data_IF_317115300520
#
_entry.id   IF_317115300520
#
_cell.length_a   1.000
_cell.length_b   1.000
_cell.length_c   1.000
_cell.angle_alpha   90.00
_cell.angle_beta   90.00
_cell.angle_gamma   90.00
#
_symmetry.space_group_name_H-M   'P 1'
#
loop_
_entity.id
_entity.type
_entity.pdbx_description
1 polymer ?
#
# COMPACT_ATOMS: atom_id res chain seq x y z
N UNK A 1 -83.26 19.90 -18.63
CA UNK A 1 -82.41 18.63 -19.21
C UNK A 1 -80.79 19.12 -19.45
N UNK A 2 -80.89 20.71 -19.34
CA UNK A 2 -79.36 21.32 -19.75
C UNK A 2 -78.38 21.45 -18.39
N UNK A 3 -79.28 21.26 -17.00
CA UNK A 3 -78.28 20.92 -15.83
C UNK A 3 -77.54 19.66 -15.78
N UNK A 4 -78.57 18.52 -16.16
CA UNK A 4 -77.69 17.09 -16.11
C UNK A 4 -76.59 17.15 -17.11
N UNK A 5 -76.49 17.53 -18.10
CA UNK A 5 -75.67 17.86 -18.79
C UNK A 5 -74.29 18.40 -18.69
N UNK A 6 -74.63 19.69 -17.81
CA UNK A 6 -73.48 20.23 -17.15
C UNK A 6 -72.56 19.47 -16.40
N UNK A 7 -73.46 19.00 -15.33
CA UNK A 7 -73.24 18.07 -14.26
C UNK A 7 -71.41 17.11 -14.51
N UNK A 8 -72.82 16.16 -15.98
CA UNK A 8 -71.67 15.24 -16.86
C UNK A 8 -70.32 16.05 -17.29
N UNK A 9 -71.05 16.83 -17.87
CA UNK A 9 -69.15 17.21 -18.08
C UNK A 9 -68.28 17.70 -17.18
N UNK A 10 -68.33 18.21 -15.90
CA UNK A 10 -67.75 18.48 -14.67
C UNK A 10 -67.16 16.86 -14.10
N UNK A 11 -67.97 16.13 -13.98
CA UNK A 11 -67.72 14.85 -13.68
C UNK A 11 -66.84 14.33 -14.55
N UNK A 12 -66.92 14.09 -15.72
CA UNK A 12 -66.08 13.51 -17.02
C UNK A 12 -64.68 14.57 -17.01
N UNK A 13 -64.63 15.46 -16.72
CA UNK A 13 -63.18 15.97 -16.62
C UNK A 13 -62.80 15.80 -15.43
N UNK A 14 -63.32 15.82 -14.35
CA UNK A 14 -62.90 15.17 -12.87
C UNK A 14 -61.79 13.70 -13.16
N UNK A 15 -62.81 12.88 -13.75
CA UNK A 15 -62.18 11.54 -14.37
C UNK A 15 -61.05 11.71 -15.36
N UNK A 16 -61.13 12.26 -16.05
CA UNK A 16 -59.59 12.53 -17.28
C UNK A 16 -58.74 12.89 -16.29
N UNK A 17 -58.53 14.01 -15.19
CA UNK A 17 -57.64 14.80 -14.35
C UNK A 17 -57.10 13.45 -13.52
N UNK A 18 -57.81 12.95 -12.50
CA UNK A 18 -57.39 11.22 -11.89
C UNK A 18 -56.80 10.58 -12.88
N UNK A 19 -57.72 10.12 -13.72
CA UNK A 19 -56.95 8.95 -14.79
C UNK A 19 -55.22 9.69 -14.91
N UNK A 20 -55.10 10.99 -15.31
CA UNK A 20 -53.89 11.82 -16.05
C UNK A 20 -53.21 11.78 -14.50
N UNK A 21 -53.42 12.12 -13.73
CA UNK A 21 -53.08 11.96 -12.06
C UNK A 21 -52.48 10.38 -11.53
N UNK A 22 -53.14 9.69 -12.20
CA UNK A 22 -52.92 8.53 -11.59
C UNK A 22 -51.62 8.00 -12.86
N UNK A 23 -51.46 7.88 -14.08
CA UNK A 23 -50.50 8.01 -14.88
C UNK A 23 -49.75 8.24 -14.40
N UNK A 24 -49.37 9.92 -14.28
CA UNK A 24 -48.06 10.66 -13.92
C UNK A 24 -47.49 9.97 -12.88
N UNK A 25 -48.49 9.01 -12.04
CA UNK A 25 -47.96 8.77 -10.68
C UNK A 25 -47.02 7.68 -10.61
N UNK A 26 -47.47 6.77 -11.91
CA UNK A 26 -46.82 5.51 -11.93
C UNK A 26 -45.97 5.62 -13.28
N UNK A 27 -45.74 6.71 -13.78
CA UNK A 27 -44.90 6.40 -14.87
C UNK A 27 -43.56 7.34 -14.37
N UNK A 28 -43.60 8.88 -13.59
CA UNK A 28 -42.76 9.23 -13.26
C UNK A 28 -41.41 8.74 -12.36
N UNK A 29 -42.17 7.47 -11.43
CA UNK A 29 -40.86 6.64 -10.77
C UNK A 29 -39.96 5.26 -11.62
N UNK A 30 -40.68 4.96 -12.86
CA UNK A 30 -40.14 4.00 -13.82
C UNK A 30 -39.27 4.88 -14.80
N UNK A 31 -39.58 5.97 -15.06
CA UNK A 31 -38.41 7.02 -15.27
C UNK A 31 -37.40 7.06 -14.34
N UNK A 32 -37.59 7.00 -13.53
CA UNK A 32 -36.33 7.17 -12.83
C UNK A 32 -35.47 5.89 -12.41
N UNK A 33 -35.85 4.90 -12.02
CA UNK A 33 -35.67 3.56 -11.94
C UNK A 33 -34.65 3.14 -13.49
N UNK A 34 -35.32 3.51 -14.66
CA UNK A 34 -34.39 3.11 -15.60
C UNK A 34 -33.57 3.86 -15.94
N UNK A 35 -33.73 5.40 -15.51
CA UNK A 35 -32.02 6.11 -15.89
C UNK A 35 -31.24 6.00 -14.63
N UNK A 36 -31.71 5.47 -13.22
CA UNK A 36 -30.74 5.37 -12.22
C UNK A 36 -30.33 3.39 -12.88
N UNK A 37 -30.63 2.67 -13.15
CA UNK A 37 -29.89 1.27 -14.00
C UNK A 37 -29.03 1.90 -14.81
N UNK A 38 -29.18 2.32 -15.56
CA UNK A 38 -28.65 3.23 -17.02
C UNK A 38 -27.32 3.65 -16.00
N UNK A 39 -27.33 4.42 -15.34
CA UNK A 39 -27.00 5.26 -14.56
C UNK A 39 -25.41 4.28 -13.87
N UNK A 40 -25.90 3.25 -13.45
CA UNK A 40 -25.31 1.83 -12.67
C UNK A 40 -24.27 1.16 -13.65
N UNK A 41 -25.12 1.04 -14.53
CA UNK A 41 -23.83 -0.08 -16.02
C UNK A 41 -23.01 1.10 -16.84
N UNK A 42 -23.28 2.30 -16.76
CA UNK A 42 -22.40 3.20 -17.37
C UNK A 42 -21.08 3.31 -16.09
N UNK A 43 -21.40 3.63 -14.71
CA UNK A 43 -20.56 3.38 -13.98
C UNK A 43 -20.14 1.99 -14.49
N UNK A 44 -20.27 1.17 -13.89
CA UNK A 44 -19.44 -0.02 -13.68
C UNK A 44 -18.73 -0.65 -15.25
N UNK A 45 -19.17 -0.19 -16.30
CA UNK A 45 -18.32 -0.24 -17.77
C UNK A 45 -17.37 0.23 -17.50
N UNK A 46 -18.17 2.33 -17.10
CA UNK A 46 -16.47 2.61 -16.86
C UNK A 46 -15.63 2.44 -16.00
N UNK A 47 -15.78 1.74 -14.92
CA UNK A 47 -14.69 1.11 -14.05
C UNK A 47 -13.74 0.17 -14.75
N UNK A 48 -14.72 -0.92 -15.29
CA UNK A 48 -14.05 -1.96 -15.55
C UNK A 48 -13.12 -1.47 -16.99
N UNK A 49 -13.59 -0.88 -17.64
CA UNK A 49 -12.59 0.05 -18.91
C UNK A 49 -11.64 0.44 -17.90
N UNK A 50 -11.44 0.82 -17.21
CA UNK A 50 -10.45 2.01 -16.57
C UNK A 50 -9.19 0.97 -15.96
N UNK A 51 -9.74 -0.47 -15.12
CA UNK A 51 -8.93 -1.11 -14.32
C UNK A 51 -8.31 -2.12 -15.69
N UNK A 52 -8.74 -2.46 -17.32
CA UNK A 52 -8.35 -2.90 -18.24
C UNK A 52 -7.74 -2.43 -18.59
N UNK A 53 -7.43 -1.03 -19.12
CA UNK A 53 -6.54 0.23 -19.71
C UNK A 53 -5.12 0.59 -18.51
N UNK A 54 -5.30 0.80 -17.20
CA UNK A 54 -4.33 0.47 -16.59
C UNK A 54 -3.47 -0.75 -16.73
N UNK A 55 -3.92 -2.27 -16.95
CA UNK A 55 -3.31 -3.88 -16.85
C UNK A 55 -2.84 -3.42 -18.07
N UNK A 56 -3.09 -3.09 -19.10
CA UNK A 56 -2.41 -3.10 -20.85
C UNK A 56 -1.81 -1.85 -20.72
N UNK A 57 -1.67 -0.28 -19.90
CA UNK A 57 -0.62 0.20 -20.39
C UNK A 57 0.43 -0.34 -19.09
N UNK A 58 0.46 -1.06 -18.10
CA UNK A 58 1.19 -2.13 -17.29
C UNK A 58 1.98 -2.73 -18.02
N UNK A 59 1.51 -3.78 -18.97
CA UNK A 59 1.88 -4.42 -19.74
C UNK A 59 3.09 -3.79 -20.87
N UNK A 60 2.52 -3.03 -21.72
CA UNK A 60 2.98 -1.93 -22.42
C UNK A 60 4.61 -1.68 -21.61
N UNK A 61 4.35 -1.25 -20.64
CA UNK A 61 5.57 -0.60 -19.75
C UNK A 61 6.55 -1.69 -19.39
N UNK A 62 6.26 -2.84 -19.25
CA UNK A 62 6.71 -3.79 -18.80
C UNK A 62 7.29 -4.51 -20.42
N UNK A 63 6.77 -4.53 -21.10
CA UNK A 63 7.10 -4.81 -22.42
C UNK A 63 8.35 -3.91 -23.10
N UNK A 64 8.18 -2.92 -23.19
CA UNK A 64 9.30 -1.41 -23.65
C UNK A 64 10.18 -1.98 -22.23
N UNK A 65 10.37 -1.94 -21.32
CA UNK A 65 11.22 -2.03 -20.41
C UNK A 65 12.30 -3.67 -20.61
N UNK A 66 11.43 -5.09 -20.54
CA UNK A 66 11.82 -6.14 -21.20
C UNK A 66 12.60 -5.80 -22.56
N UNK A 67 12.52 -5.55 -23.42
CA UNK A 67 12.94 -5.35 -24.55
C UNK A 67 13.83 -4.04 -24.57
N UNK A 68 14.11 -3.18 -23.94
CA UNK A 68 15.22 -2.50 -23.47
C UNK A 68 15.84 -3.15 -22.64
N UNK A 69 15.80 -3.88 -21.52
CA UNK A 69 16.77 -4.15 -20.61
C UNK A 69 17.27 -5.35 -21.46
N UNK A 70 16.60 -6.27 -22.40
CA UNK A 70 17.08 -7.00 -23.48
C UNK A 70 18.48 -6.64 -24.61
N UNK A 71 18.33 -5.41 -24.52
CA UNK A 71 18.97 -4.55 -25.44
C UNK A 71 20.14 -3.92 -24.74
N UNK A 72 20.17 -3.98 -23.28
CA UNK A 72 20.98 -3.27 -22.71
C UNK A 72 22.52 -4.59 -22.09
N UNK A 73 23.43 -4.21 -23.05
CA UNK A 73 24.80 -5.21 -23.23
C UNK A 73 25.79 -4.31 -22.17
N UNK A 74 25.84 -3.59 -22.01
CA UNK A 74 26.17 -2.77 -20.69
C UNK A 74 25.89 -2.15 -19.61
N UNK A 75 26.71 -1.89 -18.80
CA UNK A 75 26.11 -1.41 -17.27
C UNK A 75 25.80 0.36 -17.70
N UNK A 76 26.46 0.53 -18.72
CA UNK A 76 25.88 2.13 -19.36
C UNK A 76 25.03 2.40 -20.14
N UNK A 77 24.51 0.99 -20.69
CA UNK A 77 23.02 0.85 -21.44
C UNK A 77 21.74 0.94 -20.31
N UNK A 78 22.20 0.73 -19.22
CA UNK A 78 20.88 0.14 -18.75
C UNK A 78 20.34 1.92 -17.85
N UNK A 79 21.51 3.09 -18.18
CA UNK A 79 20.73 4.53 -17.59
C UNK A 79 19.64 4.84 -18.41
N UNK A 80 19.28 4.16 -19.56
CA UNK A 80 17.84 4.82 -20.21
C UNK A 80 16.88 4.38 -19.90
N UNK A 81 16.38 2.74 -19.27
CA UNK A 81 15.01 2.43 -18.71
C UNK A 81 14.41 3.17 -17.70
N UNK A 82 14.08 4.28 -17.02
CA UNK A 82 13.82 5.23 -15.86
C UNK A 82 12.89 6.29 -16.85
N UNK A 83 12.17 6.25 -17.07
CA UNK A 83 11.43 7.26 -17.87
C UNK A 83 10.95 8.02 -16.26
N UNK A 84 11.18 8.22 -14.67
CA UNK A 84 11.39 8.80 -14.34
C UNK A 84 12.61 9.60 -13.87
N UNK A 85 12.40 11.01 -13.60
CA UNK A 85 13.87 11.54 -13.14
C UNK A 85 13.82 11.31 -11.37
N UNK A 86 14.63 11.34 -10.86
CA UNK A 86 15.00 11.22 -9.75
C UNK A 86 14.79 12.96 -8.94
N UNK A 87 13.91 13.09 -7.67
CA UNK A 87 13.70 14.47 -7.29
C UNK A 87 14.93 15.08 -7.45
N UNK A 88 14.38 16.41 -7.79
CA UNK A 88 15.11 17.28 -7.83
C UNK A 88 16.33 17.71 -6.09
N UNK A 89 15.52 17.87 -5.21
CA UNK A 89 15.87 17.54 -4.02
C UNK A 89 17.41 16.73 -3.73
N UNK A 90 17.72 15.76 -4.48
CA UNK A 90 18.39 14.58 -4.32
C UNK A 90 19.86 14.99 -4.91
N UNK A 91 20.58 15.06 -3.97
CA UNK A 91 22.16 15.54 -4.26
C UNK A 91 23.13 14.04 -4.30
N UNK A 92 23.42 13.68 -5.54
CA UNK A 92 24.50 12.11 -6.04
C UNK A 92 26.13 12.78 -5.61
N UNK A 93 26.41 11.90 -5.51
CA UNK A 93 28.00 11.85 -5.29
C UNK A 93 28.67 12.03 -6.43
N UNK A 94 29.97 12.58 -6.78
CA UNK A 94 30.39 12.94 -7.55
C UNK A 94 30.71 11.28 -8.24
N UNK A 95 30.93 11.26 -9.49
CA UNK A 95 30.77 9.95 -10.77
C UNK A 95 29.52 9.10 -9.75
N UNK A 96 28.69 8.94 -9.11
CA UNK A 96 27.51 8.68 -9.09
C UNK A 96 26.39 8.32 -10.24
N UNK A 97 25.91 7.54 -10.47
CA UNK A 97 25.58 7.54 -11.69
C UNK A 97 24.03 6.34 -11.55
N UNK A 98 22.70 7.40 -11.89
CA UNK A 98 21.67 6.90 -11.32
C UNK A 98 20.94 5.36 -11.95
N UNK A 99 21.21 4.32 -11.25
CA UNK A 99 20.72 2.94 -12.08
C UNK A 99 19.21 2.70 -12.38
N UNK A 100 18.45 3.05 -11.19
CA UNK A 100 17.20 3.11 -11.20
C UNK A 100 16.30 4.06 -10.52
N UNK A 101 15.28 4.24 -10.74
CA UNK A 101 13.92 5.12 -9.86
C UNK A 101 12.86 4.61 -9.72
N UNK A 102 12.50 4.28 -8.50
CA UNK A 102 11.01 3.76 -8.49
C UNK A 102 10.37 4.58 -7.11
N UNK A 103 9.25 5.12 -8.22
CA UNK A 103 8.32 6.39 -7.47
C UNK A 103 7.55 5.17 -6.79
N UNK A 104 6.61 5.98 -5.82
CA UNK A 104 5.41 5.51 -5.24
C UNK A 104 5.32 4.10 -4.17
N UNK A 105 6.87 4.09 -3.99
CA UNK A 105 7.13 3.17 -2.77
C UNK A 105 7.01 3.65 -1.52
N UNK A 106 5.92 2.25 -1.16
CA UNK A 106 5.94 2.68 0.56
C UNK A 106 6.89 2.17 1.38
N UNK A 107 7.02 3.04 2.19
CA UNK A 107 8.71 2.65 3.13
C UNK A 107 8.29 1.97 4.40
N UNK A 108 8.22 0.51 4.74
CA UNK A 108 7.85 0.19 6.18
C UNK A 108 9.16 0.01 6.85
N UNK A 109 9.04 0.20 8.77
CA UNK A 109 9.44 0.17 9.48
C UNK A 109 8.82 -1.12 10.31
N UNK A 110 10.03 -2.20 11.11
CA UNK A 110 9.43 -2.95 11.94
C UNK A 110 9.44 -1.99 13.09
N UNK A 111 8.77 -2.03 13.88
CA UNK A 111 8.11 -1.38 14.80
C UNK A 111 7.95 -2.46 16.15
N UNK A 112 8.73 -2.48 17.15
CA UNK A 112 8.34 -2.98 18.32
C UNK A 112 7.48 -2.62 19.34
N UNK A 113 6.32 -3.25 19.27
CA UNK A 113 5.24 -3.19 20.50
C UNK A 113 4.71 -3.86 21.34
N UNK A 114 5.40 -3.51 22.45
CA UNK A 114 5.51 -4.28 23.76
C UNK A 114 3.97 -3.97 24.40
N UNK A 115 3.01 -5.11 24.70
CA UNK A 115 2.06 -5.18 25.10
C UNK A 115 2.38 -6.22 26.55
N UNK A 116 1.66 -5.23 27.46
CA UNK A 116 2.07 -5.93 29.12
C UNK A 116 0.45 -6.24 29.17
N UNK A 117 1.21 -8.18 29.39
CA UNK A 117 -0.32 -8.39 29.63
C UNK A 117 -0.19 -9.01 30.88
N UNK A 118 -1.28 -8.04 31.96
CA UNK A 118 -0.94 -8.41 33.52
C UNK A 118 -1.91 -7.81 34.34
N UNK A 119 -2.87 -8.67 34.95
CA UNK A 119 -3.43 -8.43 35.49
C UNK A 119 -3.24 -7.87 37.64
N UNK A 120 -3.41 -6.86 37.95
CA UNK A 120 -3.33 -6.69 39.44
C UNK A 120 -4.16 -7.15 40.26
N UNK A 121 -4.15 -8.78 40.57
CA UNK A 121 -4.89 -9.12 41.91
C UNK A 121 -4.15 -8.60 43.07
N UNK A 122 -4.31 -7.30 43.52
CA UNK A 122 -4.06 -7.67 45.03
C UNK A 122 -5.28 -7.46 46.03
N UNK A 123 -5.40 -7.77 46.61
CA UNK A 123 -6.46 -7.33 47.86
C UNK A 123 -5.24 -6.51 48.81
N UNK A 124 -5.97 -5.43 49.78
CA UNK A 124 -5.08 -4.53 50.23
C UNK A 124 -6.03 -5.10 51.42
N UNK A 125 -5.42 -5.83 52.66
CA UNK A 125 -6.27 -5.48 54.37
C UNK A 125 -5.54 -4.85 55.25
N UNK A 126 -6.19 -3.70 55.65
CA UNK A 126 -5.88 -2.95 56.74
C UNK A 126 -5.94 -3.69 57.94
N UNK A 127 -4.33 -3.68 58.77
CA UNK A 127 -4.11 -4.41 59.84
C UNK A 127 -4.36 -3.46 60.95
N UNK A 128 -4.25 -2.40 60.70
CA UNK A 128 -4.25 -1.32 61.88
C UNK A 128 -4.29 0.18 61.15
N UNK A 129 -4.94 1.39 61.81
CA UNK A 129 -4.88 3.03 61.71
C UNK A 129 -4.29 3.25 60.68
N UNK A 130 -2.77 2.65 60.64
CA UNK A 130 -1.56 3.57 59.58
C UNK A 130 -0.46 2.47 59.31
N UNK A 131 -0.84 1.34 58.71
CA UNK A 131 0.21 0.57 57.97
C UNK A 131 -0.50 -0.44 56.83
N UNK A 132 -0.62 0.35 55.64
CA UNK A 132 -0.91 -0.87 54.50
C UNK A 132 0.03 -1.78 54.21
N UNK A 133 -0.03 -3.09 54.57
CA UNK A 133 1.02 -3.95 53.66
C UNK A 133 0.46 -4.67 52.51
N UNK A 134 0.71 -4.22 51.62
CA UNK A 134 0.01 -4.53 50.01
C UNK A 134 0.98 -6.21 49.88
N UNK A 135 0.60 -7.44 49.69
CA UNK A 135 0.92 -8.33 49.16
C UNK A 135 0.89 -8.57 47.32
N UNK A 136 1.45 -7.39 46.87
CA UNK A 136 1.15 -7.21 45.52
C UNK A 136 2.01 -8.40 44.64
N UNK A 137 1.58 -9.28 44.23
CA UNK A 137 2.33 -10.00 43.28
C UNK A 137 2.08 -9.80 41.70
N UNK A 138 2.85 -9.06 41.34
CA UNK A 138 2.97 -8.50 39.91
C UNK A 138 3.55 -9.37 39.10
N UNK A 139 2.55 -10.03 38.90
CA UNK A 139 2.84 -11.11 37.61
C UNK A 139 2.00 -10.53 36.26
N UNK A 140 2.78 -10.11 35.62
CA UNK A 140 2.51 -10.17 34.26
C UNK A 140 3.99 -10.27 32.84
N UNK A 141 3.26 -10.85 31.78
CA UNK A 141 4.41 -10.94 31.18
C UNK A 141 4.70 -9.48 29.86
N UNK A 142 5.59 -9.04 29.38
CA UNK A 142 6.10 -8.36 28.45
C UNK A 142 6.07 -9.23 27.20
N UNK A 143 4.63 -9.06 26.51
CA UNK A 143 4.56 -9.91 25.46
C UNK A 143 5.32 -8.86 23.85
N UNK A 144 6.13 -8.74 23.13
CA UNK A 144 7.06 -8.37 21.99
C UNK A 144 6.73 -8.53 20.91
N UNK A 145 5.56 -8.23 20.34
CA UNK A 145 5.11 -7.60 18.73
C UNK A 145 6.04 -6.93 18.31
N UNK A 146 6.44 -7.73 17.02
CA UNK A 146 6.90 -6.86 15.78
C UNK A 146 6.44 -6.78 14.68
N UNK A 147 5.90 -5.67 14.27
CA UNK A 147 4.74 -5.31 13.69
C UNK A 147 5.50 -4.31 12.35
N UNK A 148 5.34 -4.80 11.37
CA UNK A 148 5.70 -4.03 10.07
C UNK A 148 4.48 -2.64 9.87
N UNK A 149 5.07 -1.27 9.94
CA UNK A 149 4.16 -0.30 9.61
C UNK A 149 4.76 0.54 8.74
N UNK A 150 3.87 1.05 7.64
CA UNK A 150 4.43 2.17 7.19
C UNK A 150 4.73 3.18 7.78
N UNK A 151 5.46 3.50 7.67
CA UNK A 151 6.85 4.73 8.03
C UNK A 151 6.64 6.07 6.57
N UNK A 152 6.69 5.56 5.70
CA UNK A 152 6.50 7.31 4.71
C UNK A 152 6.33 6.59 3.26
N UNK A 153 5.82 7.25 2.21
CA UNK A 153 5.88 6.42 1.34
C UNK A 153 6.34 7.74 0.06
N UNK A 154 7.33 7.51 -0.75
CA UNK A 154 8.34 8.34 -1.49
C UNK A 154 9.25 7.04 -2.79
N UNK A 155 10.09 8.32 -3.08
CA UNK A 155 11.12 7.58 -4.35
C UNK A 155 12.09 7.10 -3.55
N UNK A 156 12.66 5.68 -3.96
CA UNK A 156 13.69 5.07 -4.01
C UNK A 156 14.49 5.35 -5.25
N UNK A 157 15.90 5.28 -5.24
CA UNK A 157 16.43 6.06 -6.26
C UNK A 157 17.57 4.94 -6.00
N UNK A 158 18.20 3.91 -6.72
CA UNK A 158 18.98 3.07 -7.22
C UNK A 158 20.24 3.37 -7.79
N UNK A 159 20.96 3.80 -6.96
CA UNK A 159 22.71 4.09 -7.96
C UNK A 159 23.30 3.11 -8.00
N UNK A 160 24.99 3.85 -8.91
CA UNK A 160 25.96 2.69 -8.61
C UNK A 160 26.45 2.64 -7.53
N UNK A 161 26.45 3.41 -6.55
CA UNK A 161 27.25 3.40 -5.17
C UNK A 161 25.95 3.02 -3.80
N UNK A 162 24.88 4.16 -4.18
CA UNK A 162 24.07 4.03 -2.97
C UNK A 162 22.52 3.55 -3.19
N UNK A 163 21.89 3.40 -2.25
CA UNK A 163 20.18 3.33 -2.14
C UNK A 163 19.60 4.75 -1.64
N UNK A 164 18.79 5.50 -2.21
CA UNK A 164 18.86 6.69 -1.87
C UNK A 164 17.00 6.19 -1.18
N UNK A 165 16.85 6.82 -0.53
CA UNK A 165 14.96 6.95 -0.17
C UNK A 165 14.62 8.12 0.38
N UNK A 166 13.58 9.10 -0.45
CA UNK A 166 12.97 10.22 -0.58
C UNK A 166 11.45 10.21 0.05
N UNK A 167 11.30 10.47 0.82
CA UNK A 167 9.91 10.20 1.23
C UNK A 167 9.04 11.78 0.53
N UNK A 168 8.00 11.80 -0.05
CA UNK A 168 7.32 12.24 -0.05
C UNK A 168 5.87 12.70 0.77
N UNK A 169 6.26 13.47 1.67
CA UNK A 169 5.33 13.97 3.24
C UNK A 169 3.63 12.85 2.75
N UNK A 170 3.90 11.80 3.63
CA UNK A 170 2.82 11.14 3.88
C UNK A 170 1.55 12.53 4.99
N UNK A 171 0.57 12.60 4.43
CA UNK A 171 -0.59 13.53 4.69
C UNK A 171 -0.99 13.15 5.95
N UNK A 172 -1.02 11.57 5.89
CA UNK A 172 -2.20 11.20 6.69
C UNK A 172 -2.29 10.96 8.28
N UNK A 173 -1.25 10.51 8.64
CA UNK A 173 -1.28 10.18 9.62
C UNK A 173 0.18 11.21 10.87
N UNK A 174 1.59 11.41 10.47
CA UNK A 174 1.95 12.43 11.28
C UNK A 174 3.50 13.39 10.44
N UNK A 175 2.80 15.08 10.12
CA UNK A 175 2.54 15.62 8.61
C UNK A 175 4.25 16.36 9.01
N UNK A 176 4.44 15.71 10.38
CA UNK A 176 6.32 16.48 10.47
C UNK A 176 7.40 15.53 10.46
N UNK A 177 7.35 14.80 10.02
CA UNK A 177 8.77 13.78 9.39
C UNK A 177 8.23 13.23 8.19
N UNK A 178 9.62 13.68 7.21
CA UNK A 178 9.35 13.21 5.84
C UNK A 178 10.81 12.23 6.17
N UNK A 179 10.69 11.18 6.10
CA UNK A 179 11.87 10.09 5.90
C UNK A 179 13.26 9.99 4.93
N UNK A 180 13.94 10.59 4.90
CA UNK A 180 15.20 10.39 3.90
C UNK A 180 16.52 9.46 4.77
N UNK A 181 17.03 8.62 3.28
CA UNK A 181 18.47 7.88 4.17
C UNK A 181 18.80 7.67 2.62
N UNK A 182 20.05 7.32 3.48
CA UNK A 182 21.11 7.10 2.20
C UNK A 182 21.84 5.42 2.61
N UNK A 183 21.81 4.52 2.00
CA UNK A 183 22.74 3.95 2.50
C UNK A 183 23.37 2.76 1.37
N UNK A 184 24.91 2.37 1.14
CA UNK A 184 25.76 2.70 0.99
C UNK A 184 25.61 1.07 0.52
N UNK A 185 25.79 0.78 -1.17
CA UNK A 185 25.54 -0.64 -1.18
C UNK A 185 26.89 -1.88 -0.75
N UNK A 186 27.76 -1.23 -0.38
CA UNK A 186 29.06 -1.87 0.56
C UNK A 186 28.37 -2.15 1.65
N UNK A 187 27.34 -1.34 2.22
CA UNK A 187 26.80 -1.94 3.57
C UNK A 187 25.58 -2.60 3.62
N UNK A 188 25.09 -3.35 2.66
CA UNK A 188 23.76 -4.30 2.37
C UNK A 188 24.14 -5.70 2.88
N UNK A 189 23.92 -6.23 3.94
CA UNK A 189 24.61 -7.82 4.28
C UNK A 189 23.42 -8.51 3.11
N UNK A 190 21.99 -7.97 3.07
CA UNK A 190 21.49 -9.05 2.33
C UNK A 190 19.95 -8.37 1.67
N UNK A 191 20.37 -8.75 0.61
CA UNK A 191 18.61 -8.19 -0.29
C UNK A 191 17.85 -9.36 -0.61
N UNK A 192 16.83 -9.18 -0.86
CA UNK A 192 15.57 -10.27 -0.43
C UNK A 192 14.10 -9.81 -1.21
N UNK A 193 13.50 -10.28 -1.94
CA UNK A 193 12.46 -9.52 -2.83
C UNK A 193 11.49 -10.71 -2.48
N UNK A 194 10.44 -10.64 -1.47
CA UNK A 194 9.37 -11.09 -1.29
C UNK A 194 8.34 -11.53 -2.48
N UNK A 195 7.60 -11.84 -3.29
CA UNK A 195 6.75 -12.24 -4.00
C UNK A 195 5.77 -12.52 -3.34
N UNK A 196 4.32 -11.33 -3.13
CA UNK A 196 3.62 -11.90 -2.62
C UNK A 196 2.38 -10.96 -3.10
N UNK A 197 1.00 -10.82 -2.68
CA UNK A 197 -0.22 -9.69 -3.41
C UNK A 197 0.38 -8.19 -3.32
N UNK A 198 2.20 -7.95 -2.99
CA UNK A 198 2.38 -6.84 -3.15
C UNK A 198 3.96 -6.68 -2.92
N UNK A 199 4.60 -6.16 -4.38
CA UNK A 199 6.22 -6.39 -4.40
C UNK A 199 6.64 -6.12 -3.21
N UNK A 200 7.52 -6.65 -2.54
CA UNK A 200 8.04 -5.89 -1.12
C UNK A 200 9.64 -6.30 -1.40
N UNK A 201 10.40 -5.43 -1.61
CA UNK A 201 12.28 -5.15 -1.67
C UNK A 201 12.36 -5.20 -0.24
N UNK A 202 13.09 -6.11 0.19
CA UNK A 202 13.52 -5.78 1.61
C UNK A 202 15.22 -5.80 1.64
N UNK A 203 16.40 -5.26 2.62
CA UNK A 203 16.98 -5.30 2.58
C UNK A 203 17.67 -4.90 3.95
N UNK A 204 18.66 -5.71 4.29
CA UNK A 204 19.35 -5.69 5.24
C UNK A 204 20.86 -5.24 5.68
N UNK A 205 20.73 -3.84 6.65
CA UNK A 205 22.13 -3.00 6.54
C UNK A 205 23.40 -4.38 6.92
N UNK A 206 24.63 -3.87 6.75
CA UNK A 206 25.52 -4.90 8.08
C UNK A 206 25.84 -3.90 8.91
N UNK A 207 26.00 -4.42 10.02
CA UNK A 207 26.17 -3.54 10.92
C UNK A 207 25.47 -3.98 12.66
N UNK A 208 25.56 -3.78 13.81
CA UNK A 208 25.42 -3.92 15.08
C UNK A 208 23.99 -3.04 14.92
N UNK A 209 22.81 -3.58 15.52
CA UNK A 209 21.37 -3.44 15.26
C UNK A 209 20.93 -2.98 13.30
N UNK A 210 21.22 -4.07 13.14
CA UNK A 210 20.97 -4.15 11.34
C UNK A 210 19.42 -4.04 11.79
N UNK A 211 18.67 -2.85 11.07
CA UNK A 211 16.88 -3.10 11.14
C UNK A 211 17.12 -3.29 9.71
N UNK A 212 15.56 -4.22 9.67
CA UNK A 212 15.20 -4.41 8.24
C UNK A 212 14.12 -3.46 7.95
N UNK A 213 14.87 -2.98 6.77
CA UNK A 213 14.13 -2.26 5.64
C UNK A 213 13.49 -2.92 4.51
N UNK A 214 11.94 -2.32 4.51
CA UNK A 214 11.41 -3.17 3.85
C UNK A 214 10.33 -2.22 2.94
N UNK A 215 10.53 -2.02 1.49
CA UNK A 215 9.66 -0.78 0.21
C UNK A 215 8.47 -2.07 -0.04
N UNK A 216 7.28 -1.77 -0.21
CA UNK A 216 6.31 -1.94 -1.14
C UNK A 216 6.08 -1.00 -1.86
N UNK A 217 5.49 -1.63 -3.39
CA UNK A 217 5.30 -1.35 -4.73
C UNK A 217 4.21 -1.82 -5.38
N UNK A 218 2.94 -1.13 -5.65
CA UNK A 218 1.79 -1.34 -6.01
C UNK A 218 1.95 -1.61 -7.71
N UNK A 219 3.28 -1.50 -8.60
CA UNK A 219 3.84 -1.29 -10.06
C UNK A 219 3.86 -2.80 -9.68
N UNK A 220 3.51 -3.39 -11.05
CA UNK A 220 3.65 -4.92 -11.52
C UNK A 220 4.98 -4.56 -12.43
N UNK A 221 5.56 -3.27 -12.73
CA UNK A 221 6.70 -3.15 -13.55
C UNK A 221 7.88 -2.88 -12.76
N UNK A 222 7.57 -2.52 -11.50
CA UNK A 222 8.28 -2.56 -9.86
C UNK A 222 8.94 -3.83 -9.94
N UNK A 223 8.21 -5.17 -9.91
CA UNK A 223 8.05 -5.88 -9.09
C UNK A 223 9.17 -7.11 -10.45
N UNK A 224 8.87 -6.61 -11.40
CA UNK A 224 10.20 -7.39 -12.51
C UNK A 224 11.34 -6.60 -13.02
N UNK A 225 11.40 -5.87 -12.04
CA UNK A 225 12.74 -4.95 -12.77
C UNK A 225 13.48 -5.02 -11.36
N UNK A 226 12.78 -5.13 -10.08
CA UNK A 226 13.56 -5.53 -9.09
C UNK A 226 14.18 -7.24 -8.84
N UNK A 227 13.58 -7.67 -9.30
CA UNK A 227 14.64 -9.30 -10.12
C UNK A 227 15.62 -9.27 -10.58
N UNK A 228 15.62 -8.47 -11.69
CA UNK A 228 16.71 -8.29 -12.62
C UNK A 228 17.43 -7.02 -12.24
N UNK A 229 16.94 -6.05 -11.10
CA UNK A 229 18.09 -5.85 -10.25
C UNK A 229 19.11 -6.30 -9.11
N UNK A 230 18.07 -7.22 -8.51
CA UNK A 230 18.42 -8.49 -7.79
C UNK A 230 19.53 -9.20 -8.54
N UNK A 231 19.46 -9.50 -9.35
CA UNK A 231 19.61 -10.71 -10.43
C UNK A 231 21.30 -9.88 -10.78
N UNK A 232 21.40 -8.76 -11.41
CA UNK A 232 22.70 -7.30 -11.44
C UNK A 232 23.31 -7.60 -10.09
N UNK A 233 22.80 -7.28 -8.63
CA UNK A 233 23.47 -7.19 -8.07
C UNK A 233 24.42 -8.34 -7.24
N UNK A 234 23.68 -9.79 -7.74
CA UNK A 234 24.02 -11.13 -7.66
C UNK A 234 25.45 -10.96 -8.25
N UNK A 235 25.31 -10.40 -9.73
CA UNK A 235 26.60 -11.02 -10.80
C UNK A 235 27.64 -9.74 -10.28
N UNK A 236 27.28 -8.88 -9.94
CA UNK A 236 28.05 -7.76 -9.35
C UNK A 236 28.80 -8.36 -8.30
N UNK A 237 28.91 -8.89 -7.77
CA UNK A 237 29.24 -9.97 -6.51
C UNK A 237 29.28 -8.55 -5.51
N UNK A 238 28.38 -7.64 -4.94
CA UNK A 238 28.13 -6.64 -4.70
C UNK A 238 27.38 -6.96 -3.54
N UNK A 239 26.94 -8.04 -3.16
CA UNK A 239 25.70 -7.99 -1.99
C UNK A 239 25.23 -9.60 -2.00
N UNK A 240 25.19 -10.33 -1.24
CA UNK A 240 25.14 -11.83 -1.01
C UNK A 240 23.43 -11.79 -0.51
N UNK A 241 22.83 -12.04 -1.95
CA UNK A 241 21.29 -11.98 -1.76
C UNK A 241 20.87 -13.21 -1.85
N UNK A 242 20.03 -13.64 -1.34
CA UNK A 242 19.46 -14.77 -0.78
C UNK A 242 18.08 -14.68 -1.99
N UNK A 243 18.47 -15.73 -3.23
CA UNK A 243 17.10 -15.89 -3.81
C UNK A 243 16.48 -16.54 -2.97
N UNK A 244 15.08 -15.99 -2.84
CA UNK A 244 13.73 -16.82 -2.32
C UNK A 244 13.84 -18.69 -2.13
N UNK A 245 13.11 -18.70 -0.73
CA UNK A 245 12.11 -19.68 -0.61
C UNK A 245 11.30 -19.54 1.39
N UNK A 246 12.24 -19.05 1.94
CA UNK A 246 11.63 -19.13 3.26
C UNK A 246 11.11 -17.65 3.96
N UNK A 247 10.12 -17.12 2.76
CA UNK A 247 9.09 -16.14 2.77
C UNK A 247 7.79 -16.51 3.82
N UNK A 248 7.27 -17.77 3.81
CA UNK A 248 6.52 -18.49 4.91
C UNK A 248 6.70 -18.46 6.18
N UNK A 249 8.15 -17.75 6.59
CA UNK A 249 8.23 -17.70 7.67
C UNK A 249 8.33 -16.73 8.77
N UNK A 250 8.38 -15.65 7.62
CA UNK A 250 8.06 -14.11 8.24
C UNK A 250 6.92 -13.90 8.06
N UNK A 251 5.80 -14.91 7.91
CA UNK A 251 4.32 -14.40 7.78
C UNK A 251 3.88 -15.03 9.04
N UNK A 252 3.93 -16.22 9.64
CA UNK A 252 3.61 -17.04 10.51
C UNK A 252 4.21 -17.24 11.74
N UNK A 253 4.70 -15.89 12.39
CA UNK A 253 5.19 -15.59 13.51
C UNK A 253 3.98 -15.85 14.73
N UNK A 254 2.85 -16.48 14.22
CA UNK A 254 1.70 -16.65 14.97
C UNK A 254 1.13 -17.87 15.37
N UNK A 255 1.18 -18.12 16.76
CA UNK A 255 1.26 -20.19 17.54
C UNK A 255 2.41 -20.59 17.35
N UNK A 256 3.24 -20.48 18.18
CA UNK A 256 3.72 -21.26 18.64
C UNK A 256 3.45 -21.45 20.44
N UNK A 257 2.11 -22.85 20.13
CA UNK A 257 1.83 -23.60 21.53
C UNK A 257 3.45 -24.10 22.11
N UNK A 258 3.81 -23.32 23.27
CA UNK A 258 4.72 -23.86 24.38
C UNK A 258 3.94 -24.01 25.70
N UNK A 259 3.33 -25.45 25.43
CA UNK A 259 3.54 -26.05 27.23
C UNK A 259 4.46 -25.85 27.62
#
# INVERSE_FOLDING_TARGET
MQTLLLSLGIIAGFILRILHYIKLFFLVPIILIVDFLLWLLTCGLYKGMAERNREADGLREIKTLEEGLAQARSPEDMFVMCKHQPPPSLRFQKSEKVLWVLPDCRYLKVKKHTTFSGGSLGASFGVTRNIDVGIGRFGGSLDEDERLEQADEGTVVLTTQHIYFHGQRWERHFPERTERFRVRLDKLASVSVAEGHANRLMFQRDGEGSRLECFESDSMACARTLDKLLLWLKESELVIASSGADVDAAADFGDADFD
#
